data_IF_172755458042
#
_entry.id   IF_172755458042
#
_cell.length_a   1.000
_cell.length_b   1.000
_cell.length_c   1.000
_cell.angle_alpha   90.00
_cell.angle_beta   90.00
_cell.angle_gamma   90.00
#
_symmetry.space_group_name_H-M   'P 1'
#
loop_
_entity.id
_entity.type
_entity.pdbx_description
1 polymer ?
#
# COMPACT_ATOMS: atom_id res chain seq x y z
N UNK A 1 4.27 -19.56 27.55
CA UNK A 1 4.38 -18.73 26.13
C UNK A 1 5.04 -17.85 26.20
N UNK A 2 5.76 -18.41 25.63
CA UNK A 2 7.61 -17.07 25.13
C UNK A 2 6.85 -16.21 23.62
N UNK A 3 6.82 -15.08 23.66
CA UNK A 3 6.69 -14.45 22.67
C UNK A 3 7.78 -14.08 21.85
N UNK A 4 7.78 -14.43 20.94
CA UNK A 4 9.22 -14.24 20.10
C UNK A 4 8.88 -12.74 19.59
N UNK A 5 9.77 -12.28 21.23
CA UNK A 5 9.80 -10.78 20.58
C UNK A 5 10.42 -10.32 19.28
N UNK A 6 10.00 -9.81 18.19
CA UNK A 6 10.63 -9.37 17.26
C UNK A 6 10.84 -8.09 17.69
N UNK A 7 11.97 -7.55 18.06
CA UNK A 7 12.54 -6.07 19.10
C UNK A 7 11.21 -4.84 19.20
N UNK A 8 10.71 -3.96 20.15
CA UNK A 8 9.67 -3.37 20.19
C UNK A 8 9.81 -2.49 19.16
N UNK A 9 11.55 -2.25 18.47
CA UNK A 9 11.43 -1.03 17.94
C UNK A 9 12.08 -1.89 16.29
N UNK A 10 11.92 -3.13 16.31
CA UNK A 10 11.32 -3.93 14.39
C UNK A 10 10.24 -3.69 13.89
N UNK A 11 8.90 -3.51 15.15
CA UNK A 11 7.60 -3.56 13.91
C UNK A 11 7.25 -2.36 13.12
N UNK A 12 8.03 -1.04 13.54
CA UNK A 12 7.98 0.14 12.62
C UNK A 12 9.22 0.13 11.72
N UNK A 13 9.91 -0.37 12.21
CA UNK A 13 11.45 -0.45 11.51
C UNK A 13 11.56 -1.02 9.87
N UNK A 14 11.19 -2.51 10.18
CA UNK A 14 11.01 -3.40 8.98
C UNK A 14 10.39 -3.97 8.46
N UNK A 15 9.43 -2.72 7.82
CA UNK A 15 8.43 -3.22 6.93
C UNK A 15 7.92 -4.54 7.31
N UNK A 16 7.24 -5.28 8.56
CA UNK A 16 6.96 -6.57 9.08
C UNK A 16 5.13 -6.21 8.92
N UNK A 17 4.12 -6.85 8.51
CA UNK A 17 2.84 -7.04 9.09
C UNK A 17 2.61 -7.10 10.12
N UNK A 18 3.43 -7.50 11.22
CA UNK A 18 2.48 -7.76 12.61
C UNK A 18 3.94 -8.94 13.03
N UNK A 19 3.01 -9.11 14.57
CA UNK A 19 3.88 -10.60 15.21
C UNK A 19 2.86 -11.61 15.24
N UNK A 20 4.12 -12.80 15.13
CA UNK A 20 3.87 -13.94 15.66
C UNK A 20 3.62 -14.55 16.40
N UNK A 21 3.03 -15.24 17.38
CA UNK A 21 3.04 -15.45 18.85
C UNK A 21 2.98 -17.27 18.51
N UNK A 22 3.73 -17.72 18.59
CA UNK A 22 3.59 -19.19 18.93
C UNK A 22 3.85 -19.76 20.57
N UNK A 23 3.33 -21.04 20.61
CA UNK A 23 3.66 -21.73 21.99
C UNK A 23 4.48 -22.78 21.89
N UNK A 24 5.34 -23.42 23.04
CA UNK A 24 6.28 -23.86 22.76
C UNK A 24 6.33 -24.94 23.60
N UNK A 25 5.47 -24.96 24.30
CA UNK A 25 5.16 -26.15 25.35
C UNK A 25 5.36 -27.13 24.34
N UNK A 26 4.58 -28.13 25.19
CA UNK A 26 4.01 -29.67 24.39
C UNK A 26 2.96 -29.45 23.32
N UNK A 27 2.06 -28.66 23.86
CA UNK A 27 1.02 -27.56 22.74
C UNK A 27 1.59 -27.18 21.80
N UNK A 28 2.43 -26.49 21.18
CA UNK A 28 3.43 -26.04 20.54
C UNK A 28 3.67 -26.87 19.35
N UNK A 29 3.64 -28.07 19.38
CA UNK A 29 3.49 -29.17 18.37
C UNK A 29 3.39 -28.44 16.88
N UNK A 30 4.32 -28.67 15.78
CA UNK A 30 3.60 -28.52 14.55
C UNK A 30 2.67 -30.07 14.19
N UNK A 31 1.37 -29.71 14.04
CA UNK A 31 0.18 -30.57 13.67
C UNK A 31 -0.37 -29.90 11.85
N UNK A 32 0.51 -30.79 11.26
CA UNK A 32 -0.10 -30.53 9.68
C UNK A 32 -1.89 -31.12 10.11
N UNK A 33 -2.13 -30.29 8.51
CA UNK A 33 -3.84 -30.46 8.51
C UNK A 33 -4.67 -30.00 9.75
N UNK A 34 -4.08 -29.75 10.87
CA UNK A 34 -5.10 -29.14 11.96
C UNK A 34 -4.81 -27.78 12.35
N UNK A 35 -5.74 -27.47 11.89
CA UNK A 35 -5.95 -25.64 12.49
C UNK A 35 -5.96 -25.55 14.22
N UNK A 36 -4.87 -25.35 14.57
CA UNK A 36 -4.54 -25.11 16.32
C UNK A 36 -4.36 -23.47 16.30
N UNK A 37 -4.64 -23.11 17.69
CA UNK A 37 -4.62 -21.74 17.86
C UNK A 37 -3.21 -21.85 18.38
N UNK A 38 -2.18 -22.87 18.18
CA UNK A 38 -1.25 -22.35 18.75
C UNK A 38 0.27 -21.04 18.80
N UNK A 39 -0.42 -20.67 17.09
CA UNK A 39 0.29 -20.04 16.05
C UNK A 39 -0.97 -18.22 16.04
N UNK A 40 -0.55 -17.67 16.54
CA UNK A 40 -1.50 -16.48 16.79
C UNK A 40 -0.33 -15.50 16.09
N UNK A 41 -1.41 -15.08 15.29
CA UNK A 41 -1.34 -13.66 14.11
C UNK A 41 -1.62 -12.22 14.90
N UNK A 42 -0.96 -11.66 14.99
CA UNK A 42 -1.20 -10.29 15.87
C UNK A 42 -0.91 -9.04 14.74
N UNK A 43 -1.87 -8.32 14.15
CA UNK A 43 -1.19 -7.22 13.13
C UNK A 43 -1.70 -5.87 13.93
N UNK A 44 -1.43 -4.87 13.15
CA UNK A 44 -1.31 -3.17 13.30
C UNK A 44 -3.11 -3.17 13.09
N UNK A 45 -3.92 -3.62 12.20
CA UNK A 45 -5.20 -3.55 11.74
C UNK A 45 -6.22 -4.08 12.74
N UNK A 46 -5.74 -4.81 13.93
CA UNK A 46 -6.41 -6.01 14.90
C UNK A 46 -6.73 -4.41 16.01
N UNK A 47 -5.83 -3.58 16.10
CA UNK A 47 -6.15 -2.71 16.95
C UNK A 47 -6.91 -1.41 16.93
N UNK A 48 -8.06 -1.48 17.76
CA UNK A 48 -9.09 -0.11 17.34
C UNK A 48 -7.93 0.93 17.59
N UNK A 49 -8.30 2.01 16.80
CA UNK A 49 -7.46 3.34 16.85
C UNK A 49 -6.17 3.07 15.97
N UNK A 50 -5.36 2.39 15.73
CA UNK A 50 -4.47 2.32 15.31
C UNK A 50 -4.38 1.83 13.44
N UNK A 51 -5.57 1.92 13.38
CA UNK A 51 -5.80 1.15 11.91
C UNK A 51 -6.02 2.27 10.97
N UNK A 52 -5.35 2.78 9.66
CA UNK A 52 -6.11 4.14 8.75
C UNK A 52 -7.19 3.46 8.21
N UNK A 53 -7.98 4.84 8.36
CA UNK A 53 -9.41 4.47 8.08
C UNK A 53 -9.67 5.73 6.84
N UNK A 54 -10.19 5.67 6.07
CA UNK A 54 -10.71 5.98 4.56
C UNK A 54 -12.34 6.05 4.40
N UNK A 55 -12.36 7.23 4.18
CA UNK A 55 -14.17 7.74 3.92
C UNK A 55 -14.35 7.39 2.67
N UNK A 56 -15.05 6.68 1.85
CA UNK A 56 -15.56 6.12 0.48
C UNK A 56 -16.31 6.28 0.18
N UNK A 57 -16.80 6.66 -0.90
CA UNK A 57 -18.77 6.65 -1.61
C UNK A 57 -18.68 5.45 -2.56
N UNK A 58 -20.00 4.74 -1.44
CA UNK A 58 -20.53 3.67 -2.93
C UNK A 58 -21.54 4.65 -4.14
N UNK A 59 -20.48 3.80 -5.34
CA UNK A 59 -20.99 4.15 -7.05
C UNK A 59 -21.50 3.29 -7.54
N UNK A 60 -21.74 1.93 -7.02
CA UNK A 60 -22.26 0.40 -7.71
C UNK A 60 -22.13 -0.09 -6.67
N UNK A 61 -22.69 -1.31 -7.36
CA UNK A 61 -23.08 -3.20 -6.50
C UNK A 61 -22.79 -4.04 -7.02
N UNK A 62 -22.38 -5.63 -6.68
CA UNK A 62 -22.62 -5.99 -7.03
C UNK A 62 -23.56 -7.58 -6.72
N UNK A 63 -24.59 -8.42 -6.86
CA UNK A 63 -25.34 -9.01 -6.30
C UNK A 63 -24.57 -10.13 -5.75
N UNK A 64 -24.99 -10.43 -4.24
CA UNK A 64 -24.12 -11.54 -3.60
C UNK A 64 -24.54 -13.17 -4.61
N UNK A 65 -23.39 -14.03 -4.21
CA UNK A 65 -23.34 -15.02 -4.58
C UNK A 65 -24.03 -16.18 -3.28
N UNK A 66 -24.76 -17.54 -3.48
CA UNK A 66 -24.48 -18.15 -2.43
C UNK A 66 -25.57 -18.42 -1.20
N UNK A 67 -25.15 -17.78 -0.17
CA UNK A 67 -25.52 -17.55 1.12
C UNK A 67 -26.58 -15.88 1.42
N UNK A 68 -25.98 -14.81 0.13
CA UNK A 68 -25.69 -13.29 -0.06
C UNK A 68 -27.10 -13.61 -1.11
N UNK A 69 -27.76 -14.43 -1.53
CA UNK A 69 -28.55 -14.27 -3.05
C UNK A 69 -29.50 -13.83 -2.52
N UNK A 70 -29.97 -12.44 -3.97
CA UNK A 70 -31.15 -11.36 -3.74
C UNK A 70 -30.83 -10.29 -2.94
N UNK A 71 -29.46 -9.77 -2.73
CA UNK A 71 -29.21 -8.97 -2.14
C UNK A 71 -27.76 -8.17 -2.68
N UNK A 72 -27.31 -7.35 -1.99
CA UNK A 72 -25.71 -6.73 -2.50
C UNK A 72 -25.00 -7.59 -1.67
N UNK A 73 -23.83 -8.12 -2.62
CA UNK A 73 -22.73 -8.94 -1.69
C UNK A 73 -21.80 -7.99 -1.56
N UNK A 74 -21.59 -6.64 -2.75
CA UNK A 74 -20.07 -6.18 -2.26
C UNK A 74 -20.68 -4.78 -3.28
N UNK A 75 -19.85 -3.79 -2.54
CA UNK A 75 -19.84 -2.50 -3.31
C UNK A 75 -18.78 -2.36 -3.86
N UNK A 76 -18.90 -1.36 -5.28
CA UNK A 76 -17.66 -0.31 -5.81
C UNK A 76 -17.69 0.67 -5.18
N UNK A 77 -16.52 1.33 -4.10
CA UNK A 77 -16.51 2.32 -3.58
C UNK A 77 -15.68 3.15 -4.55
N UNK A 78 -16.03 4.65 -4.20
CA UNK A 78 -15.11 6.01 -4.96
C UNK A 78 -14.25 6.94 -3.97
N UNK A 79 -13.26 7.39 -4.47
CA UNK A 79 -13.14 9.14 -3.42
C UNK A 79 -13.47 9.82 -4.62
N UNK A 80 -14.02 11.11 -3.86
CA UNK A 80 -13.87 12.64 -4.90
C UNK A 80 -12.83 12.99 -5.03
N UNK A 81 -12.36 12.81 -6.28
CA UNK A 81 -11.18 14.39 -7.39
C UNK A 81 -11.78 15.47 -7.27
N UNK A 82 -11.41 16.47 -6.37
CA UNK A 82 -11.90 17.84 -6.44
C UNK A 82 -11.36 18.36 -7.43
N UNK A 83 -10.26 17.97 -8.39
CA UNK A 83 -10.02 18.43 -9.50
C UNK A 83 -10.19 17.97 -10.65
N UNK A 84 -10.43 16.61 -10.53
CA UNK A 84 -11.37 16.26 -11.77
C UNK A 84 -12.64 16.61 -12.10
N UNK A 85 -13.41 17.27 -10.44
CA UNK A 85 -14.83 17.07 -10.48
C UNK A 85 -15.31 15.30 -10.88
N UNK A 86 -14.66 14.45 -10.23
CA UNK A 86 -15.01 12.72 -10.56
C UNK A 86 -15.08 12.08 -9.57
N UNK A 87 -15.56 10.82 -9.46
CA UNK A 87 -15.42 10.14 -8.48
C UNK A 87 -14.80 8.97 -9.17
N UNK A 88 -13.22 8.67 -8.27
CA UNK A 88 -12.60 7.59 -9.04
C UNK A 88 -12.73 6.22 -8.60
N UNK A 89 -12.58 5.37 -9.14
CA UNK A 89 -12.89 4.19 -8.24
C UNK A 89 -11.08 3.68 -7.17
N UNK A 90 -11.63 3.02 -6.09
CA UNK A 90 -10.57 3.03 -5.21
C UNK A 90 -10.92 1.57 -4.96
N UNK A 91 -11.80 0.70 -4.51
CA UNK A 91 -11.52 -0.33 -4.17
C UNK A 91 -13.03 -1.25 -4.04
N UNK A 92 -13.25 -2.86 -3.93
CA UNK A 92 -14.14 -3.54 -3.91
C UNK A 92 -14.36 -4.13 -3.03
N UNK A 93 -15.98 -3.40 -2.00
CA UNK A 93 -15.53 -4.11 -0.43
C UNK A 93 -16.67 -4.95 -0.24
N UNK A 94 -16.56 -6.11 0.09
CA UNK A 94 -17.45 -7.42 -0.03
C UNK A 94 -17.33 -8.19 1.76
N UNK A 95 -16.28 -7.45 2.58
CA UNK A 95 -16.44 -7.85 3.95
C UNK A 95 -16.31 -6.76 5.01
N UNK A 96 -16.75 -6.80 6.56
CA UNK A 96 -17.45 -5.91 7.16
C UNK A 96 -18.40 -5.77 7.53
N UNK A 97 -19.33 -6.41 6.58
CA UNK A 97 -20.84 -5.98 7.30
C UNK A 97 -21.48 -7.74 7.86
N UNK A 98 -22.40 -7.12 8.52
CA UNK A 98 -23.24 -8.13 9.63
C UNK A 98 -24.31 -8.13 7.88
N UNK A 99 -25.03 -9.37 8.75
CA UNK A 99 -25.92 -9.80 7.42
C UNK A 99 -27.46 -8.70 7.93
N UNK A 100 -27.66 -8.07 8.81
CA UNK A 100 -28.95 -7.23 9.28
C UNK A 100 -28.06 -6.15 8.34
N UNK A 101 -26.80 -5.63 8.24
CA UNK A 101 -26.55 -4.25 7.87
C UNK A 101 -26.38 -4.31 6.01
N UNK A 102 -26.18 -5.60 5.65
CA UNK A 102 -26.17 -6.01 4.35
C UNK A 102 -27.60 -5.87 3.71
N UNK A 103 -28.33 -5.87 4.71
CA UNK A 103 -30.33 -5.51 4.35
C UNK A 103 -30.45 -4.52 4.34
N UNK A 104 -29.98 -4.10 5.61
CA UNK A 104 -30.15 -2.10 5.94
C UNK A 104 -29.73 -1.22 4.35
N UNK A 105 -28.45 -1.69 3.70
CA UNK A 105 -27.80 -0.95 3.24
C UNK A 105 -28.43 -1.24 1.82
N UNK A 106 -28.87 -2.79 1.27
CA UNK A 106 -29.59 -2.94 0.02
C UNK A 106 -31.24 -2.30 0.17
N UNK A 107 -31.64 -2.18 1.50
CA UNK A 107 -33.54 -1.23 1.34
C UNK A 107 -32.75 0.30 1.15
N UNK A 108 -31.67 0.87 1.89
CA UNK A 108 -31.41 2.26 1.59
C UNK A 108 -30.87 2.74 0.00
N UNK A 109 -30.06 2.05 -0.53
CA UNK A 109 -29.67 1.99 -1.47
C UNK A 109 -30.16 1.46 -3.26
N UNK A 110 -31.75 0.50 -2.78
CA UNK A 110 -32.37 0.26 -3.69
C UNK A 110 -32.93 1.19 -4.71
N UNK A 111 -33.42 2.63 -3.85
CA UNK A 111 -33.95 3.56 -4.17
C UNK A 111 -33.34 3.88 -5.49
N UNK A 112 -32.03 4.31 -5.13
CA UNK A 112 -30.89 4.75 -6.09
C UNK A 112 -29.86 4.33 -7.12
N UNK A 113 -30.57 3.13 -7.35
CA UNK A 113 -30.25 2.50 -8.27
C UNK A 113 -30.30 3.51 -9.94
N UNK A 114 -29.23 3.08 -10.87
CA UNK A 114 -29.07 4.16 -11.71
C UNK A 114 -29.20 2.90 -12.67
N UNK A 115 -29.47 3.21 -14.25
CA UNK A 115 -29.33 2.50 -15.18
C UNK A 115 -27.69 2.79 -15.82
N UNK A 116 -27.33 3.50 -15.59
CA UNK A 116 -26.24 4.01 -16.72
C UNK A 116 -25.35 4.96 -15.45
N UNK A 117 -24.08 4.41 -15.86
CA UNK A 117 -22.54 4.82 -15.44
C UNK A 117 -22.69 6.74 -15.47
N UNK A 118 -22.75 7.45 -14.54
CA UNK A 118 -22.74 8.95 -14.89
C UNK A 118 -21.40 9.79 -15.40
N UNK A 119 -21.28 10.19 -15.90
CA UNK A 119 -20.10 11.30 -16.60
C UNK A 119 -18.69 11.24 -15.65
N UNK A 120 -19.65 11.54 -14.17
CA UNK A 120 -17.96 11.86 -13.54
C UNK A 120 -17.74 11.12 -12.81
N UNK A 121 -18.24 9.41 -12.95
CA UNK A 121 -17.81 8.18 -12.45
C UNK A 121 -16.42 8.06 -13.40
N UNK A 122 -15.03 8.00 -13.02
CA UNK A 122 -13.82 7.50 -13.06
C UNK A 122 -13.63 5.81 -12.36
N UNK A 123 -14.16 5.00 -13.35
CA UNK A 123 -14.00 3.31 -13.36
C UNK A 123 -13.89 2.43 -14.47
N UNK A 124 -12.72 1.51 -13.91
CA UNK A 124 -12.70 0.89 -14.94
C UNK A 124 -13.53 -0.53 -14.81
N UNK A 125 -13.65 -0.33 -13.51
CA UNK A 125 -14.38 -1.79 -12.88
C UNK A 125 -15.76 -1.36 -13.46
N UNK A 126 -17.06 -2.31 -13.90
CA UNK A 126 -18.19 -2.31 -14.37
C UNK A 126 -18.85 -2.92 -13.16
N UNK A 127 -19.61 -2.62 -12.16
CA UNK A 127 -20.65 -3.38 -11.37
C UNK A 127 -21.99 -4.05 -11.48
N UNK A 128 -22.78 -4.36 -11.18
CA UNK A 128 -23.91 -5.53 -12.08
C UNK A 128 -24.63 -4.19 -11.62
N UNK A 129 -25.01 -3.15 -11.12
CA UNK A 129 -25.88 -2.35 -10.71
C UNK A 129 -24.92 -0.79 -10.35
N UNK A 130 -25.15 0.05 -11.02
CA UNK A 130 -25.00 1.41 -10.53
C UNK A 130 -25.71 2.03 -10.00
N UNK A 131 -25.14 2.97 -8.81
CA UNK A 131 -25.51 3.54 -7.36
C UNK A 131 -25.39 5.21 -7.74
N UNK A 132 -26.69 5.77 -6.96
CA UNK A 132 -26.31 7.25 -6.69
C UNK A 132 -25.20 7.34 -5.69
N UNK A 133 -24.29 8.56 -5.86
CA UNK A 133 -23.50 8.65 -4.96
C UNK A 133 -23.82 9.71 -3.61
N UNK A 134 -24.33 9.38 -2.49
CA UNK A 134 -24.92 10.03 -1.59
C UNK A 134 -24.51 8.96 -0.49
N UNK A 135 -24.34 8.36 -0.01
CA UNK A 135 -23.38 8.05 1.50
C UNK A 135 -22.23 7.81 1.00
N UNK A 136 -21.54 8.34 2.46
CA UNK A 136 -20.20 8.15 2.50
C UNK A 136 -20.03 6.83 3.73
N UNK A 137 -18.83 6.03 3.44
CA UNK A 137 -18.40 4.79 4.26
C UNK A 137 -17.17 4.57 5.02
N UNK A 138 -16.91 5.15 5.83
CA UNK A 138 -15.76 4.56 6.82
C UNK A 138 -14.90 2.86 6.35
N UNK A 139 -14.14 3.09 5.98
CA UNK A 139 -13.42 1.98 5.35
C UNK A 139 -11.93 2.10 5.85
N UNK A 140 -11.82 0.86 7.11
CA UNK A 140 -10.45 0.18 7.70
C UNK A 140 -10.21 -0.11 6.47
N UNK A 141 -8.20 0.15 6.34
CA UNK A 141 -7.37 -0.92 5.26
C UNK A 141 -6.56 -1.31 6.29
N UNK A 142 -5.74 -2.21 5.81
CA UNK A 142 -4.76 -2.62 6.57
C UNK A 142 -3.49 -1.84 5.80
N UNK A 143 -3.19 -1.54 4.51
CA UNK A 143 -2.00 -1.36 4.02
C UNK A 143 -3.28 -0.68 2.45
N UNK A 144 -2.27 0.44 1.55
CA UNK A 144 -2.41 0.55 0.31
C UNK A 144 -1.54 0.51 -0.60
N UNK A 145 -2.08 -0.12 -1.37
CA UNK A 145 -1.32 -0.82 -2.93
C UNK A 145 -1.73 -0.11 -4.50
N UNK A 146 -0.68 0.17 -5.09
CA UNK A 146 -1.03 0.56 -6.70
C UNK A 146 -1.73 -0.60 -6.65
N UNK A 147 -3.14 -0.61 -7.40
CA UNK A 147 -3.77 -1.36 -8.30
C UNK A 147 -3.81 -0.63 -9.67
N UNK A 148 -3.59 -1.92 -11.02
CA UNK A 148 -4.45 -1.19 -12.51
C UNK A 148 -5.57 -1.82 -12.81
N UNK A 149 -6.81 -1.56 -11.70
CA UNK A 149 -8.18 -1.76 -12.08
C UNK A 149 -8.85 -0.78 -11.53
N UNK A 150 -8.40 -0.20 -10.43
CA UNK A 150 -8.82 1.10 -9.90
C UNK A 150 -7.72 2.59 -10.35
N UNK A 151 -8.93 3.43 -10.31
CA UNK A 151 -8.50 4.56 -10.82
C UNK A 151 -8.29 6.21 -9.83
N UNK A 152 -8.14 5.17 -8.72
CA UNK A 152 -8.20 6.58 -7.29
C UNK A 152 -6.58 6.55 -7.81
N UNK A 153 -6.45 7.92 -7.77
CA UNK A 153 -5.21 8.93 -7.88
C UNK A 153 -4.59 9.05 -9.03
N UNK A 154 -5.00 8.44 -9.95
CA UNK A 154 -4.46 8.16 -11.72
C UNK A 154 -4.69 9.61 -11.56
N UNK A 155 -3.20 10.20 -12.16
CA UNK A 155 -2.72 11.11 -12.91
C UNK A 155 -3.44 11.35 -14.19
N UNK A 156 -4.41 12.23 -14.03
CA UNK A 156 -4.64 12.82 -15.46
C UNK A 156 -4.15 13.77 -16.19
N UNK A 157 -3.13 13.03 -16.69
CA UNK A 157 -2.22 13.75 -17.17
C UNK A 157 -2.19 14.60 -18.64
N UNK A 158 -3.31 15.21 -18.63
CA UNK A 158 -3.59 16.42 -19.50
C UNK A 158 -3.02 17.95 -19.13
N UNK A 159 -2.79 18.23 -18.17
CA UNK A 159 -1.97 19.19 -17.77
C UNK A 159 -0.62 19.39 -17.18
N UNK A 160 -0.15 18.69 -17.33
CA UNK A 160 1.21 18.50 -16.92
C UNK A 160 1.83 18.99 -15.13
N UNK A 161 0.67 19.00 -14.07
CA UNK A 161 0.39 19.43 -13.06
C UNK A 161 0.36 17.73 -12.05
N UNK A 162 1.05 18.53 -11.05
CA UNK A 162 1.76 17.01 -10.09
C UNK A 162 0.45 16.23 -9.39
N UNK A 163 0.59 15.37 -9.11
CA UNK A 163 -0.43 14.79 -7.64
C UNK A 163 -0.79 15.19 -6.20
N UNK A 164 -0.02 16.33 -6.04
CA UNK A 164 -0.28 17.02 -4.49
C UNK A 164 -1.69 17.87 -4.79
N UNK A 165 -2.27 18.30 -5.74
CA UNK A 165 -3.48 19.34 -6.11
C UNK A 165 -4.37 19.13 -5.69
N UNK A 166 -4.70 17.51 -5.82
CA UNK A 166 -5.92 17.33 -5.35
C UNK A 166 -6.28 16.52 -3.79
N UNK A 167 -6.88 17.56 -2.80
CA UNK A 167 -7.12 17.02 -1.79
C UNK A 167 -7.20 15.81 -1.39
N UNK A 168 -8.61 15.11 -1.68
CA UNK A 168 -8.75 13.77 -1.09
C UNK A 168 -8.02 12.42 -1.91
N UNK A 169 -7.68 12.80 -3.12
CA UNK A 169 -6.95 11.92 -3.64
C UNK A 169 -5.18 12.22 -3.53
N UNK A 170 -4.78 13.13 -2.99
CA UNK A 170 -3.74 13.92 -2.08
C UNK A 170 -3.71 12.78 -0.75
N UNK A 171 -4.57 12.84 0.16
CA UNK A 171 -4.58 12.24 1.30
C UNK A 171 -4.78 10.90 1.37
N UNK A 172 -4.98 10.50 0.45
CA UNK A 172 -4.86 9.12 0.02
C UNK A 172 -3.14 8.49 -0.22
N UNK A 173 -3.02 9.63 -1.22
CA UNK A 173 -1.66 9.44 -1.35
C UNK A 173 -0.75 9.52 -0.23
N UNK A 174 -0.84 10.21 0.22
CA UNK A 174 -0.53 10.75 1.68
C UNK A 174 -0.07 9.58 2.26
N UNK A 175 -1.00 8.73 2.80
CA UNK A 175 -1.18 7.75 3.14
C UNK A 175 -0.75 6.73 2.79
N UNK A 176 -0.56 6.41 1.51
CA UNK A 176 0.14 5.53 0.92
C UNK A 176 1.32 5.74 1.23
N UNK A 177 2.17 6.86 0.89
CA UNK A 177 3.60 7.10 1.21
C UNK A 177 3.81 7.08 2.63
N UNK A 178 3.10 7.26 3.62
CA UNK A 178 3.35 7.03 5.44
C UNK A 178 3.64 5.95 5.32
N UNK A 179 3.46 4.78 4.31
CA UNK A 179 3.38 3.54 4.71
C UNK A 179 5.16 3.03 4.29
N UNK A 180 5.51 3.57 3.55
CA UNK A 180 7.45 3.65 3.17
C UNK A 180 8.07 4.48 3.90
N UNK A 181 7.54 5.52 4.75
CA UNK A 181 8.15 6.30 5.81
C UNK A 181 9.16 5.71 6.81
N UNK A 182 10.08 5.86 7.03
CA UNK A 182 11.14 4.92 8.08
C UNK A 182 10.23 5.50 9.25
N UNK A 183 10.54 4.83 10.50
CA UNK A 183 10.12 5.64 11.46
C UNK A 183 10.87 6.74 12.20
N UNK A 184 11.51 7.18 12.24
CA UNK A 184 12.99 8.15 12.10
C UNK A 184 12.40 9.27 11.18
N UNK A 185 11.88 9.24 10.16
CA UNK A 185 11.34 9.92 9.63
C UNK A 185 10.33 10.78 9.78
N UNK A 186 9.19 9.77 10.06
CA UNK A 186 8.29 10.26 10.75
C UNK A 186 8.26 10.55 11.95
N UNK A 187 8.70 10.02 13.21
CA UNK A 187 8.95 11.00 14.27
C UNK A 187 9.43 12.03 14.25
N UNK A 188 10.51 13.03 13.35
CA UNK A 188 10.92 14.20 12.94
C UNK A 188 9.35 15.05 12.06
N UNK A 189 8.82 13.89 11.24
CA UNK A 189 7.32 15.26 10.81
C UNK A 189 6.61 15.54 12.18
N UNK A 190 6.40 14.48 13.09
CA UNK A 190 5.42 14.73 13.94
C UNK A 190 5.96 15.36 14.54
N UNK A 191 7.41 15.73 15.06
CA UNK A 191 7.78 17.23 15.90
C UNK A 191 7.32 18.23 15.25
N UNK A 192 7.74 18.17 14.01
CA UNK A 192 7.77 19.71 13.44
C UNK A 192 6.59 20.00 13.06
N UNK A 193 5.59 18.78 12.86
CA UNK A 193 4.03 19.60 13.00
C UNK A 193 3.36 19.92 14.41
N UNK A 194 4.00 19.68 15.82
CA UNK A 194 4.08 20.67 16.66
C UNK A 194 4.39 21.34 17.14
N UNK A 195 5.57 21.71 16.43
CA UNK A 195 5.82 22.88 16.50
C UNK A 195 5.68 24.12 15.63
N UNK A 196 4.85 23.55 14.56
CA UNK A 196 4.57 24.28 13.53
C UNK A 196 2.83 25.13 14.76
N UNK A 197 2.04 24.00 15.40
CA UNK A 197 0.81 24.27 15.89
C UNK A 197 1.22 25.42 16.94
N UNK A 198 2.90 25.79 17.47
CA UNK A 198 2.90 26.77 18.79
C UNK A 198 3.50 28.02 17.91
N UNK A 199 3.67 28.60 16.50
CA UNK A 199 3.90 29.26 15.89
C UNK A 199 3.11 30.12 15.07
N UNK A 200 2.02 30.04 15.11
CA UNK A 200 0.83 30.63 14.64
C UNK A 200 -0.41 31.92 15.47
N UNK A 201 0.58 32.19 16.76
CA UNK A 201 0.39 33.52 17.47
C UNK A 201 1.38 34.29 17.88
N UNK A 202 1.69 35.21 16.78
CA UNK A 202 2.62 36.15 16.78
C UNK A 202 3.08 36.90 15.49
N UNK A 203 2.44 37.20 14.48
CA UNK A 203 2.75 38.68 13.69
C UNK A 203 1.90 39.11 12.78
N UNK A 204 0.85 39.94 13.27
CA UNK A 204 0.55 41.14 12.23
C UNK A 204 1.06 42.53 13.17
N UNK A 205 1.66 43.18 12.15
CA UNK A 205 2.42 44.37 12.27
C UNK A 205 3.84 44.90 11.94
N UNK A 206 4.38 44.83 10.62
CA UNK A 206 5.21 46.10 10.60
C UNK A 206 6.08 46.14 9.16
N UNK A 207 5.56 47.35 8.44
CA UNK A 207 6.07 47.29 7.32
C UNK A 207 7.36 48.24 6.60
N UNK A 208 7.96 47.70 5.41
CA UNK A 208 8.97 48.66 4.75
C UNK A 208 10.27 48.44 5.10
N UNK A 209 11.23 48.59 4.11
CA UNK A 209 11.92 48.61 3.00
C UNK A 209 13.62 47.88 2.60
N UNK A 210 14.12 47.74 1.57
CA UNK A 210 14.96 47.32 0.83
C UNK A 210 16.21 46.65 0.85
N UNK A 211 16.64 45.99 0.14
CA UNK A 211 17.95 45.59 -0.28
C UNK A 211 19.06 44.94 0.50
N UNK A 212 19.89 44.10 0.23
CA UNK A 212 20.58 43.26 -0.99
C UNK A 212 21.41 42.17 -1.24
N UNK A 213 21.47 41.31 -2.14
CA UNK A 213 22.86 40.64 -3.22
C UNK A 213 23.05 39.48 -2.43
N UNK A 214 23.04 38.32 -2.93
CA UNK A 214 24.26 37.50 -3.53
C UNK A 214 25.15 36.60 -2.77
N UNK A 215 24.45 35.12 -2.31
CA UNK A 215 26.04 34.22 -3.04
C UNK A 215 25.24 33.00 -2.80
N UNK A 216 25.07 31.84 -3.29
CA UNK A 216 26.67 31.01 -4.36
C UNK A 216 25.53 30.08 -4.91
N UNK A 217 26.03 30.68 -6.32
CA UNK A 217 25.33 28.65 -7.52
C UNK A 217 27.27 28.63 -7.16
N UNK A 218 27.14 27.34 -6.65
CA UNK A 218 28.22 26.49 -6.31
C UNK A 218 27.70 25.49 -5.67
N UNK A 219 26.96 24.42 -6.00
CA UNK A 219 26.39 23.05 -5.88
C UNK A 219 26.41 21.87 -6.59
N UNK A 220 26.05 22.76 -7.76
CA UNK A 220 25.37 21.84 -9.08
C UNK A 220 26.77 21.44 -10.13
N UNK A 221 27.40 20.85 -9.41
CA UNK A 221 28.17 20.26 -11.33
C UNK A 221 29.64 18.98 -10.02
N UNK A 222 29.22 18.65 -8.76
CA UNK A 222 29.42 17.13 -8.11
C UNK A 222 28.89 16.07 -8.04
N UNK A 223 28.01 15.97 -8.85
CA UNK A 223 26.86 15.02 -8.96
C UNK A 223 26.72 13.74 -10.05
N UNK A 224 27.36 14.03 -11.18
CA UNK A 224 27.18 13.55 -12.24
C UNK A 224 28.24 12.72 -12.44
N UNK A 225 29.49 12.91 -12.02
CA UNK A 225 31.04 11.76 -12.27
C UNK A 225 30.57 10.84 -11.52
N UNK A 226 30.17 10.26 -10.05
CA UNK A 226 30.35 9.29 -9.66
C UNK A 226 29.01 8.19 -9.70
N UNK A 227 27.89 8.48 -10.78
CA UNK A 227 27.18 7.70 -11.16
C UNK A 227 28.01 6.33 -12.26
N UNK A 228 28.59 7.18 -13.24
CA UNK A 228 28.89 6.49 -14.39
C UNK A 228 30.52 5.23 -13.88
N UNK A 229 31.03 6.11 -12.95
CA UNK A 229 31.75 4.52 -12.14
C UNK A 229 31.52 3.64 -11.72
N UNK A 230 30.54 3.85 -11.13
CA UNK A 230 29.28 2.31 -10.71
C UNK A 230 28.82 1.44 -11.26
N UNK A 231 28.66 2.10 -12.29
CA UNK A 231 27.70 0.98 -13.41
C UNK A 231 28.89 0.11 -14.17
N UNK A 232 30.02 0.42 -14.46
CA UNK A 232 31.17 -0.17 -14.81
C UNK A 232 32.02 -1.43 -14.38
N UNK A 233 32.05 -1.32 -13.09
CA UNK A 233 32.28 -2.46 -12.00
C UNK A 233 31.48 -3.45 -12.00
N UNK A 234 30.26 -3.28 -11.35
CA UNK A 234 29.01 -4.08 -11.28
C UNK A 234 28.56 -4.96 -12.61
N UNK A 235 29.14 -4.32 -13.73
CA UNK A 235 28.72 -5.50 -15.11
C UNK A 235 29.77 -6.03 -15.08
N UNK A 236 31.53 -5.98 -14.72
CA UNK A 236 32.10 -7.17 -14.62
C UNK A 236 32.24 -7.87 -13.85
N UNK A 237 31.52 -7.91 -12.51
CA UNK A 237 31.47 -8.50 -11.45
C UNK A 237 30.21 -9.93 -11.86
N UNK A 238 29.04 -9.35 -12.65
CA UNK A 238 28.36 -10.62 -13.14
C UNK A 238 28.72 -11.66 -14.17
N UNK A 239 29.91 -10.90 -14.66
CA UNK A 239 30.24 -11.74 -16.24
C UNK A 239 31.47 -12.90 -15.60
N UNK A 240 31.64 -12.55 -14.01
CA UNK A 240 32.45 -13.40 -13.72
C UNK A 240 32.37 -14.51 -12.62
N UNK A 241 30.72 -14.12 -12.30
CA UNK A 241 29.62 -15.10 -11.73
C UNK A 241 29.67 -15.78 -12.43
N UNK A 242 28.78 -15.45 -13.51
CA UNK A 242 28.70 -16.09 -14.80
C UNK A 242 29.39 -17.38 -15.42
N UNK A 243 31.34 -17.00 -15.64
CA UNK A 243 32.01 -17.92 -15.87
C UNK A 243 32.24 -19.12 -14.86
N UNK A 244 32.50 -18.72 -13.53
CA UNK A 244 32.57 -19.29 -12.38
C UNK A 244 31.44 -20.69 -12.24
N UNK A 245 29.82 -19.79 -12.27
CA UNK A 245 28.58 -21.31 -12.75
C UNK A 245 29.14 -22.04 -13.55
N UNK A 246 29.39 -21.59 -15.19
CA UNK A 246 29.87 -22.74 -15.93
C UNK A 246 30.71 -23.14 -15.81
N UNK A 247 31.80 -23.07 -15.08
CA UNK A 247 32.65 -24.41 -14.72
C UNK A 247 32.84 -25.24 -13.52
N UNK A 248 32.14 -24.55 -12.61
CA UNK A 248 31.48 -25.77 -11.83
C UNK A 248 30.31 -26.66 -12.63
N UNK A 249 29.56 -26.44 -13.11
CA UNK A 249 28.90 -27.38 -14.04
C UNK A 249 29.35 -28.56 -14.84
N UNK A 250 30.58 -28.36 -15.32
CA UNK A 250 31.56 -28.62 -16.33
C UNK A 250 32.35 -29.34 -15.17
N UNK A 251 32.12 -29.25 -14.22
CA UNK A 251 33.23 -30.17 -12.99
C UNK A 251 32.00 -31.44 -12.29
N UNK A 252 30.56 -30.79 -12.64
CA UNK A 252 30.01 -31.44 -11.94
C UNK A 252 29.65 -32.92 -13.08
N UNK A 253 29.34 -31.95 -14.50
CA UNK A 253 29.17 -33.53 -15.48
C UNK A 253 30.21 -34.18 -15.58
N UNK A 254 31.38 -34.06 -15.10
CA UNK A 254 32.58 -34.63 -15.83
C UNK A 254 32.84 -35.62 -14.59
N UNK A 255 32.40 -35.29 -13.51
CA UNK A 255 32.48 -36.21 -11.61
C UNK A 255 31.12 -37.58 -12.61
N UNK A 256 30.35 -37.10 -12.77
CA UNK A 256 29.01 -37.70 -13.36
C UNK A 256 29.67 -38.89 -14.26
N UNK A 257 29.99 -38.51 -15.19
CA UNK A 257 30.45 -39.25 -16.18
C UNK A 257 31.83 -40.14 -16.16
N UNK A 258 32.70 -40.13 -14.89
CA UNK A 258 33.20 -41.03 -13.75
C UNK A 258 33.08 -41.97 -13.29
N UNK A 259 31.61 -41.60 -12.47
CA UNK A 259 31.36 -42.52 -11.89
C UNK A 259 30.39 -43.43 -12.59
N UNK A 260 29.95 -43.23 -13.65
CA UNK A 260 29.19 -43.89 -14.89
C UNK A 260 30.30 -45.06 -15.16
N UNK A 261 31.43 -44.68 -15.62
CA UNK A 261 32.80 -45.49 -16.15
C UNK A 261 32.92 -46.27 -15.60
N UNK A 262 33.28 -46.11 -13.75
CA UNK A 262 33.44 -46.87 -12.77
C UNK A 262 32.25 -48.05 -12.71
N UNK A 263 31.14 -47.79 -12.83
CA UNK A 263 30.61 -48.65 -12.58
C UNK A 263 29.73 -49.84 -13.82
N UNK A 264 30.96 -49.38 -15.35
CA UNK A 264 30.83 -50.24 -16.26
C UNK A 264 31.83 -51.37 -15.98
N UNK A 265 32.48 -51.07 -15.26
CA UNK A 265 34.26 -52.33 -15.09
C UNK A 265 33.86 -52.85 -13.83
N UNK A 266 32.84 -53.16 -12.82
CA UNK A 266 32.60 -54.02 -12.13
C UNK A 266 31.40 -55.09 -12.75
#
# INVERSE_FOLDING_TARGET
>A
MLIVLVNKDSLNGYNCEGLMVKSLGEDGVYLPSKRSNCWLKIKKDYVDGLTDTIDLVPIGAFYGKGKRNGVFGAYLLAVYDQRGECLQSACKLGTGFTDDDLFLHYTRLQPYIIQQKKCYYDCIMEPDVWLEAREVWECAAADLSISPVHTAARLHTTDGKTPEQSTAAAELLSLYYNQFKSPAAAAAAAAAAATAANEEEEEEEADSSSSSSSSSAAVVEEMEEESNKTSQDTAKEDSQQQQQQQQQQVEEEKEEEEEQQQQKEE
#
